data_IF_084511363564
#
_entry.id   IF_084511363564
#
_cell.length_a   1.000
_cell.length_b   1.000
_cell.length_c   1.000
_cell.angle_alpha   90.00
_cell.angle_beta   90.00
_cell.angle_gamma   90.00
#
_symmetry.space_group_name_H-M   'P 1'
#
loop_
_entity.id
_entity.type
_entity.pdbx_description
1 polymer ?
#
# COMPACT_ATOMS: atom_id res chain seq x y z
N UNK A 1 -3.05 -31.22 76.30
CA UNK A 1 -3.11 -30.73 75.33
C UNK A 1 -3.31 -29.68 74.07
N UNK A 2 -2.11 -29.18 73.86
CA UNK A 2 -1.89 -27.34 73.38
C UNK A 2 -1.93 -27.48 72.35
N UNK A 3 -2.54 -27.14 71.53
CA UNK A 3 -2.67 -26.59 69.93
C UNK A 3 -1.99 -25.34 70.06
N UNK A 4 -0.82 -25.23 69.06
CA UNK A 4 -0.04 -24.03 68.66
C UNK A 4 -0.49 -23.64 67.40
N UNK A 5 -0.98 -22.89 67.05
CA UNK A 5 -1.45 -22.44 65.44
C UNK A 5 -0.37 -21.52 65.42
N UNK A 6 0.41 -21.89 64.09
CA UNK A 6 0.99 -20.97 63.48
C UNK A 6 0.46 -20.48 62.27
N UNK A 7 0.54 -18.85 62.60
CA UNK A 7 -0.20 -17.85 61.00
C UNK A 7 1.14 -17.73 60.29
N UNK A 8 1.04 -17.79 58.89
CA UNK A 8 2.03 -17.64 57.79
C UNK A 8 1.60 -16.14 57.35
N UNK A 9 2.11 -15.21 57.62
CA UNK A 9 2.09 -14.14 56.99
C UNK A 9 2.51 -14.06 55.66
N UNK A 10 1.68 -14.20 54.68
CA UNK A 10 1.64 -13.88 53.23
C UNK A 10 1.90 -11.89 53.04
N UNK A 11 3.57 -12.33 53.12
CA UNK A 11 4.23 -10.50 52.43
C UNK A 11 3.67 -10.89 50.55
N UNK A 12 2.54 -9.68 50.43
CA UNK A 12 2.71 -9.08 48.80
C UNK A 12 2.86 -8.24 48.48
N UNK A 13 4.33 -8.44 48.29
CA UNK A 13 4.92 -7.51 47.34
C UNK A 13 4.35 -6.87 46.18
N UNK A 14 3.64 -5.90 46.27
CA UNK A 14 2.78 -4.90 45.53
C UNK A 14 4.09 -4.20 44.53
N UNK A 15 4.09 -4.75 43.41
CA UNK A 15 4.94 -3.56 42.40
C UNK A 15 4.19 -2.58 41.78
N UNK A 16 5.08 -1.42 42.21
CA UNK A 16 4.14 -0.39 41.50
C UNK A 16 4.70 -0.16 40.23
N UNK A 17 4.25 -0.54 39.06
CA UNK A 17 4.18 -0.31 37.80
C UNK A 17 3.82 1.15 37.49
N UNK A 18 5.33 1.99 37.55
CA UNK A 18 5.17 3.31 37.04
C UNK A 18 4.42 3.50 35.81
N UNK A 19 3.33 4.24 35.48
CA UNK A 19 2.69 4.56 34.70
C UNK A 19 3.49 5.45 33.64
N UNK A 20 2.68 5.34 32.05
CA UNK A 20 3.57 6.47 31.70
C UNK A 20 3.64 7.47 31.66
N UNK A 21 4.49 8.80 31.93
CA UNK A 21 3.95 9.81 32.11
C UNK A 21 3.64 10.62 30.53
N UNK A 22 2.35 10.82 30.73
CA UNK A 22 2.04 12.08 29.18
C UNK A 22 2.16 13.06 30.16
N UNK A 23 3.37 14.05 29.09
CA UNK A 23 3.43 15.05 29.27
C UNK A 23 2.70 16.22 27.94
N UNK A 24 1.01 16.53 27.47
CA UNK A 24 0.88 16.79 26.72
C UNK A 24 1.36 17.94 26.07
N UNK A 25 2.09 17.90 24.81
CA UNK A 25 2.83 19.53 24.44
C UNK A 25 4.18 19.03 24.35
N UNK A 26 4.94 17.88 25.02
CA UNK A 26 6.19 17.59 24.48
C UNK A 26 6.57 16.61 23.52
N UNK A 27 6.81 16.96 22.89
CA UNK A 27 6.92 15.76 21.49
C UNK A 27 8.21 14.89 21.07
N UNK A 28 8.74 14.50 23.11
CA UNK A 28 10.18 14.45 23.59
C UNK A 28 11.18 14.52 22.70
N UNK A 29 11.25 15.35 21.76
CA UNK A 29 12.49 15.89 20.54
C UNK A 29 12.52 14.39 19.45
N UNK A 30 10.95 13.96 19.17
CA UNK A 30 10.97 12.72 17.99
C UNK A 30 9.64 13.58 17.41
N UNK A 31 10.04 13.55 16.06
CA UNK A 31 9.09 13.90 14.94
C UNK A 31 8.29 12.93 14.38
N UNK A 32 7.35 13.06 13.89
CA UNK A 32 6.29 12.35 13.30
C UNK A 32 6.03 11.84 11.67
N UNK A 33 6.32 11.41 11.02
CA UNK A 33 5.70 11.43 9.65
C UNK A 33 5.56 9.80 9.17
N UNK A 34 4.70 10.06 8.06
CA UNK A 34 3.80 8.42 7.31
C UNK A 34 4.10 8.63 6.32
N UNK A 35 5.13 7.75 5.55
CA UNK A 35 5.71 7.66 4.24
C UNK A 35 5.25 6.18 3.45
N UNK A 36 5.53 6.56 2.11
CA UNK A 36 5.09 4.78 1.46
C UNK A 36 5.75 5.25 0.24
N UNK A 37 7.21 4.16 0.32
CA UNK A 37 8.37 3.83 -0.43
C UNK A 37 7.64 3.07 -1.86
N UNK A 38 7.72 3.33 -2.61
CA UNK A 38 7.13 3.12 -4.49
C UNK A 38 7.21 1.61 -4.10
N UNK A 39 8.61 0.80 -3.50
CA UNK A 39 8.46 -0.95 -3.45
C UNK A 39 7.51 -1.24 -2.58
N UNK A 40 7.07 -0.70 -1.80
CA UNK A 40 6.45 -1.07 -0.26
C UNK A 40 4.38 -0.57 -0.96
N UNK A 41 4.24 -0.11 -2.51
CA UNK A 41 2.81 0.23 -2.58
C UNK A 41 1.84 -1.55 -2.74
N UNK A 42 2.49 -2.53 -4.01
CA UNK A 42 1.81 -3.11 -3.96
C UNK A 42 1.37 -4.53 -2.61
N UNK A 43 2.80 -4.29 -1.52
CA UNK A 43 2.64 -4.31 -0.10
C UNK A 43 1.85 -3.91 0.71
N UNK A 44 1.47 -2.84 0.04
CA UNK A 44 0.49 -1.80 1.17
C UNK A 44 1.31 -1.85 2.43
N UNK A 45 2.64 -1.37 2.55
CA UNK A 45 2.93 -1.10 3.87
C UNK A 45 3.23 0.37 3.91
N UNK A 46 3.60 1.18 4.80
CA UNK A 46 4.09 2.10 5.10
C UNK A 46 5.11 2.30 6.19
N UNK A 47 6.31 3.19 5.80
CA UNK A 47 7.06 3.45 7.22
C UNK A 47 6.85 4.51 8.49
N UNK A 48 6.23 4.18 9.50
CA UNK A 48 6.13 5.09 10.25
C UNK A 48 7.85 5.86 10.93
N UNK A 49 7.98 6.77 9.76
CA UNK A 49 9.30 7.80 10.07
C UNK A 49 9.26 8.45 11.48
N UNK A 50 10.48 8.02 11.96
CA UNK A 50 10.71 8.69 13.83
C UNK A 50 12.10 9.40 13.12
N UNK A 51 12.11 10.89 13.35
CA UNK A 51 13.54 11.41 13.67
C UNK A 51 13.54 11.85 14.69
N UNK A 52 14.72 11.91 15.45
CA UNK A 52 15.18 12.49 16.64
C UNK A 52 16.10 13.66 16.60
N UNK A 53 15.46 14.60 17.27
CA UNK A 53 16.18 15.87 17.69
C UNK A 53 17.04 15.94 19.19
N UNK A 54 17.15 15.09 19.66
CA UNK A 54 17.45 14.84 20.66
C UNK A 54 19.45 14.61 20.34
N UNK A 55 19.84 14.60 21.33
CA UNK A 55 21.52 14.32 21.24
C UNK A 55 21.87 12.91 21.99
N UNK A 56 20.78 12.43 22.71
CA UNK A 56 20.89 10.83 23.34
C UNK A 56 20.16 10.00 22.27
N UNK A 57 20.41 9.10 22.20
CA UNK A 57 20.18 7.35 21.89
C UNK A 57 18.59 7.52 22.71
N UNK A 58 17.46 6.89 22.12
CA UNK A 58 16.32 6.15 22.05
C UNK A 58 15.87 4.57 21.93
N UNK A 59 15.54 3.93 22.92
CA UNK A 59 14.94 2.76 22.53
C UNK A 59 13.50 2.88 21.90
N UNK A 60 13.19 2.67 20.87
CA UNK A 60 11.94 2.26 20.53
C UNK A 60 11.24 1.03 20.59
N UNK A 61 10.30 1.07 21.76
CA UNK A 61 9.64 -0.28 21.65
C UNK A 61 8.51 -0.70 20.96
N UNK A 62 7.57 0.34 20.26
CA UNK A 62 6.06 -0.50 19.78
C UNK A 62 5.90 1.79 19.38
N UNK A 63 5.67 1.13 18.12
CA UNK A 63 5.30 2.38 17.37
C UNK A 63 3.38 2.12 16.81
N UNK A 64 2.08 3.10 16.70
CA UNK A 64 1.01 2.84 16.40
C UNK A 64 0.54 3.50 15.76
N UNK A 65 0.11 3.69 14.32
CA UNK A 65 -0.63 4.22 13.37
C UNK A 65 -2.12 4.00 13.61
N UNK A 66 -3.01 5.19 14.23
CA UNK A 66 -4.18 4.70 13.88
C UNK A 66 -4.96 6.23 13.64
N UNK A 67 -5.78 5.77 12.22
CA UNK A 67 -7.09 6.42 11.27
C UNK A 67 -8.52 5.81 11.46
N UNK A 68 -9.26 6.47 11.43
CA UNK A 68 -10.61 5.62 10.98
C UNK A 68 -10.70 5.42 9.39
N UNK A 69 -9.63 5.85 8.57
CA UNK A 69 -9.56 5.20 7.36
C UNK A 69 -9.04 3.34 7.50
N UNK A 70 -8.72 2.85 8.23
CA UNK A 70 -8.16 1.37 8.50
C UNK A 70 -9.27 0.86 9.62
N UNK A 71 -9.39 -0.45 9.05
CA UNK A 71 -10.49 -1.08 10.11
C UNK A 71 -9.39 -1.70 11.39
N UNK A 72 -8.44 -1.47 11.62
CA UNK A 72 -7.13 -1.61 12.95
C UNK A 72 -6.76 -0.98 12.93
N UNK A 73 -6.16 -0.58 13.78
CA UNK A 73 -4.46 0.00 13.96
C UNK A 73 -3.12 -0.83 13.12
N UNK A 74 -2.42 -0.09 12.72
CA UNK A 74 -1.17 -0.60 12.32
C UNK A 74 -0.08 -0.67 12.96
N UNK A 75 0.46 -1.91 13.92
CA UNK A 75 1.77 -1.83 14.76
C UNK A 75 2.69 -2.18 14.52
N UNK A 76 3.55 -1.82 14.82
CA UNK A 76 5.51 -1.98 14.53
C UNK A 76 5.94 -2.03 16.36
N UNK A 77 6.10 -3.39 16.40
CA UNK A 77 6.75 -3.84 17.67
C UNK A 77 7.73 -4.99 17.87
N UNK A 78 8.86 -4.25 17.21
CA UNK A 78 10.24 -5.40 17.16
C UNK A 78 11.43 -4.64 18.07
N UNK A 79 11.32 -3.55 19.02
CA UNK A 79 12.10 -3.12 19.36
C UNK A 79 13.72 -2.69 18.28
N UNK A 80 13.96 -1.35 18.36
CA UNK A 80 15.32 -0.71 17.71
C UNK A 80 15.78 0.18 18.73
N UNK A 81 17.33 0.76 18.26
CA UNK A 81 17.57 2.08 18.98
C UNK A 81 17.43 3.28 18.16
N UNK A 82 17.04 4.02 18.34
CA UNK A 82 16.96 5.57 17.14
C UNK A 82 18.20 6.36 17.97
N UNK A 83 19.08 6.35 17.01
CA UNK A 83 20.47 7.64 17.70
C UNK A 83 19.94 8.90 17.38
N UNK A 84 20.49 9.53 18.58
CA UNK A 84 20.15 11.13 18.32
C UNK A 84 20.57 11.64 17.01
N UNK A 85 19.80 12.81 16.26
CA UNK A 85 20.19 13.32 15.36
C UNK A 85 19.91 12.94 13.84
N UNK A 86 19.00 11.46 14.04
CA UNK A 86 19.02 10.60 13.20
C UNK A 86 17.32 10.15 12.91
N UNK A 87 17.22 9.34 11.63
CA UNK A 87 15.98 8.88 11.63
C UNK A 87 15.64 7.32 10.67
N UNK A 88 15.04 7.01 11.37
CA UNK A 88 14.22 5.84 11.48
C UNK A 88 12.90 5.47 10.55
N UNK A 89 13.26 4.24 9.63
CA UNK A 89 11.85 3.76 9.03
C UNK A 89 11.11 2.30 9.67
N UNK A 90 10.00 2.73 10.77
CA UNK A 90 9.42 1.62 11.15
C UNK A 90 8.21 0.66 10.33
N UNK A 91 8.74 -0.02 9.21
CA UNK A 91 7.52 -0.75 8.51
C UNK A 91 6.62 -1.17 8.87
N UNK A 92 5.62 -0.71 9.06
CA UNK A 92 4.36 -1.56 9.15
C UNK A 92 3.39 -2.00 8.04
N UNK A 93 2.49 -2.92 8.37
CA UNK A 93 2.05 -3.85 6.64
C UNK A 93 0.77 -3.13 7.63
N UNK A 94 -0.13 -2.16 6.58
CA UNK A 94 -1.37 -1.73 6.25
C UNK A 94 -2.80 -2.66 6.54
N UNK A 95 -3.30 -2.39 7.07
CA UNK A 95 -4.93 -3.24 7.57
C UNK A 95 -5.79 -2.57 6.53
N UNK A 96 -6.75 -3.68 5.99
CA UNK A 96 -8.16 -2.92 5.33
C UNK A 96 -8.32 -2.08 5.97
N UNK A 97 -8.98 -0.87 4.35
CA UNK A 97 -9.67 0.28 4.42
C UNK A 97 -10.59 0.21 4.75
N UNK A 98 -10.98 0.98 5.32
CA UNK A 98 -12.87 1.27 6.23
C UNK A 98 -13.39 1.95 4.54
N UNK A 99 -14.61 1.81 4.11
CA UNK A 99 -14.94 1.88 3.41
C UNK A 99 -16.44 2.70 2.87
N UNK A 100 -17.24 3.58 2.48
CA UNK A 100 -16.32 4.45 1.96
C UNK A 100 -15.62 5.89 3.10
N UNK A 101 -14.52 6.18 2.51
CA UNK A 101 -13.39 6.97 2.90
C UNK A 101 -14.44 8.17 3.79
N UNK A 102 -14.27 8.35 5.01
CA UNK A 102 -14.80 9.80 5.83
C UNK A 102 -14.00 10.93 5.22
N UNK A 103 -14.45 12.40 4.85
CA UNK A 103 -13.91 13.88 4.79
C UNK A 103 -12.91 13.95 5.47
N UNK A 104 -13.39 14.21 6.77
CA UNK A 104 -12.43 14.67 7.21
C UNK A 104 -11.74 13.02 8.50
N UNK A 105 -10.61 12.80 7.67
CA UNK A 105 -9.38 11.84 8.52
C UNK A 105 -7.98 12.08 8.77
N UNK A 106 -8.06 12.76 10.36
CA UNK A 106 -6.95 12.53 10.90
C UNK A 106 -6.19 11.06 11.29
N UNK A 107 -4.83 11.21 11.00
CA UNK A 107 -4.38 10.06 11.52
C UNK A 107 -3.49 10.30 12.50
N UNK A 108 -3.73 9.61 13.77
CA UNK A 108 -2.45 9.58 15.22
C UNK A 108 -1.59 8.31 15.21
N UNK A 109 0.08 9.17 15.05
CA UNK A 109 0.90 8.26 15.26
C UNK A 109 1.48 7.87 16.86
N UNK A 110 1.39 6.87 17.76
CA UNK A 110 1.72 7.16 18.73
C UNK A 110 3.41 6.11 19.24
N UNK A 111 3.83 6.39 19.80
CA UNK A 111 5.59 6.13 19.76
C UNK A 111 6.11 5.61 21.37
N UNK A 112 6.07 4.51 21.87
CA UNK A 112 6.64 4.46 22.96
C UNK A 112 8.13 4.01 23.10
N UNK A 113 8.91 4.58 23.95
CA UNK A 113 10.89 4.47 24.13
C UNK A 113 11.44 4.44 25.31
N UNK A 114 12.08 4.28 25.49
CA UNK A 114 13.50 4.33 26.75
C UNK A 114 13.75 5.34 26.34
N UNK A 115 14.36 6.45 27.00
CA UNK A 115 15.38 7.23 27.31
C UNK A 115 16.37 6.61 27.57
N UNK A 116 17.79 6.58 27.78
CA UNK A 116 19.10 6.41 27.68
C UNK A 116 19.29 6.18 29.70
N UNK A 117 18.69 7.16 30.24
CA UNK A 117 18.71 6.90 31.91
C UNK A 117 17.44 6.09 32.23
N UNK A 118 16.77 5.65 31.17
CA UNK A 118 15.93 4.21 31.58
C UNK A 118 14.57 4.52 31.71
N UNK A 119 13.60 5.86 31.34
CA UNK A 119 12.77 6.33 31.70
C UNK A 119 12.27 6.05 30.92
N UNK A 120 10.84 5.03 30.39
CA UNK A 120 9.47 4.86 29.23
C UNK A 120 8.56 6.27 29.61
N UNK A 121 8.73 6.09 28.21
CA UNK A 121 7.95 7.58 27.70
C UNK A 121 7.07 7.24 26.27
N UNK A 122 5.86 8.22 26.32
CA UNK A 122 4.67 7.89 24.93
C UNK A 122 4.98 9.30 24.45
N UNK A 123 5.32 9.25 22.50
CA UNK A 123 4.70 10.57 22.37
C UNK A 123 3.90 10.76 21.18
N UNK A 124 2.62 10.86 21.47
CA UNK A 124 1.70 10.55 19.77
C UNK A 124 1.36 12.49 19.45
N UNK A 125 1.02 11.98 18.26
CA UNK A 125 1.16 13.43 17.51
C UNK A 125 0.14 12.53 16.44
N UNK A 126 -0.81 14.15 15.22
CA UNK A 126 -0.47 13.33 13.71
C UNK A 126 0.58 13.78 13.06
N UNK A 127 1.16 12.79 12.36
CA UNK A 127 2.28 12.40 11.60
C UNK A 127 1.97 13.79 10.43
N UNK A 128 3.20 14.12 10.07
CA UNK A 128 3.32 14.44 8.76
C UNK A 128 3.35 13.47 7.56
N UNK A 129 2.61 14.52 6.83
CA UNK A 129 2.41 13.17 5.24
C UNK A 129 2.92 13.68 3.89
N UNK A 130 3.53 13.76 3.41
CA UNK A 130 4.32 14.49 2.39
C UNK A 130 3.30 14.55 1.11
N UNK A 131 3.03 13.32 0.89
CA UNK A 131 2.27 12.47 -0.58
C UNK A 131 0.66 12.20 0.12
N UNK A 132 0.30 12.55 1.13
CA UNK A 132 -1.31 11.85 1.46
C UNK A 132 -1.21 10.71 1.51
N UNK A 133 -0.10 9.92 1.73
CA UNK A 133 0.08 8.55 1.47
C UNK A 133 -0.92 7.70 1.79
N UNK A 134 -1.58 7.83 3.46
CA UNK A 134 -3.03 7.38 3.82
C UNK A 134 -3.95 7.43 3.25
N UNK A 135 -4.44 8.75 2.64
CA UNK A 135 -5.81 8.84 1.52
C UNK A 135 -5.45 8.55 0.08
N UNK A 136 -4.05 8.38 -0.05
CA UNK A 136 -4.21 8.05 -1.14
C UNK A 136 -4.38 6.77 -1.61
N UNK A 137 -3.57 5.44 -0.37
CA UNK A 137 -4.11 4.25 -0.12
C UNK A 137 -5.53 3.51 0.30
N UNK A 138 -6.33 4.48 0.80
CA UNK A 138 -7.28 4.10 1.36
C UNK A 138 -8.04 4.56 -0.15
N UNK A 139 -7.99 5.20 -0.47
CA UNK A 139 -8.93 5.79 -2.16
C UNK A 139 -8.67 4.35 -2.77
N UNK A 140 -7.71 4.13 -3.19
CA UNK A 140 -7.40 2.84 -4.09
C UNK A 140 -7.75 1.74 -3.19
N UNK A 141 -8.00 1.35 -2.31
CA UNK A 141 -8.30 0.32 -1.57
C UNK A 141 -9.98 0.38 -1.64
N UNK A 142 -10.61 1.24 -1.58
CA UNK A 142 -12.10 1.32 -1.52
C UNK A 142 -12.27 1.27 -2.98
N UNK A 143 -11.68 1.78 -4.20
CA UNK A 143 -12.09 1.36 -5.37
C UNK A 143 -11.72 -0.32 -5.83
N UNK A 144 -10.67 -0.89 -5.43
CA UNK A 144 -10.23 -1.96 -5.29
C UNK A 144 -11.58 -2.95 -4.31
N UNK A 145 -11.91 -2.09 -3.64
CA UNK A 145 -13.25 -3.01 -2.91
C UNK A 145 -14.59 -3.08 -3.74
N UNK A 146 -14.57 -1.76 -4.29
CA UNK A 146 -15.75 -1.51 -5.06
C UNK A 146 -15.69 -1.85 -6.50
N UNK A 147 -15.26 -2.67 -6.98
CA UNK A 147 -14.59 -3.52 -8.08
C UNK A 147 -14.47 -4.74 -7.93
N UNK A 148 -13.58 -5.36 -6.84
CA UNK A 148 -13.93 -6.81 -6.38
C UNK A 148 -15.60 -7.29 -5.87
N UNK A 149 -16.20 -6.27 -5.41
CA UNK A 149 -17.29 -7.09 -5.26
C UNK A 149 -18.41 -7.14 -6.22
N UNK A 150 -18.04 -6.90 -7.34
CA UNK A 150 -18.82 -6.43 -8.82
C UNK A 150 -18.13 -7.49 -9.96
N UNK A 151 -16.69 -7.87 -9.92
CA UNK A 151 -15.94 -8.51 -10.94
C UNK A 151 -14.48 -8.80 -10.19
N UNK A 152 -13.80 -9.98 -10.43
CA UNK A 152 -12.65 -10.48 -10.43
C UNK A 152 -11.87 -10.05 -11.90
N UNK A 153 -11.19 -9.21 -11.32
CA UNK A 153 -10.06 -8.90 -12.62
C UNK A 153 -8.87 -9.08 -12.89
N UNK A 154 -8.14 -9.86 -13.60
CA UNK A 154 -7.25 -10.42 -13.67
C UNK A 154 -6.09 -10.66 -14.94
N UNK A 155 -4.76 -10.33 -14.92
CA UNK A 155 -4.26 -10.60 -16.20
C UNK A 155 -4.35 -12.45 -16.45
N UNK A 156 -4.43 -12.63 -17.51
CA UNK A 156 -4.92 -13.98 -17.76
C UNK A 156 -3.06 -14.63 -18.62
N UNK A 157 -3.35 -13.72 -19.74
CA UNK A 157 -1.79 -14.10 -20.35
C UNK A 157 -1.32 -12.81 -21.00
N UNK A 158 0.09 -12.72 -21.25
CA UNK A 158 0.80 -11.89 -22.07
C UNK A 158 1.15 -12.66 -23.28
N UNK A 159 0.38 -12.38 -24.33
CA UNK A 159 0.84 -12.41 -25.56
C UNK A 159 1.54 -11.42 -26.80
N UNK A 160 2.84 -12.59 -27.11
CA UNK A 160 4.22 -11.84 -28.15
C UNK A 160 4.59 -12.83 -28.36
N UNK A 161 5.09 -12.66 -29.69
CA UNK A 161 5.77 -13.38 -30.65
C UNK A 161 7.53 -12.78 -30.51
N UNK A 162 8.26 -13.59 -29.98
CA UNK A 162 9.39 -13.71 -29.78
C UNK A 162 10.54 -12.63 -31.06
N UNK A 163 10.77 -11.92 -30.66
CA UNK A 163 12.19 -12.06 -32.02
C UNK A 163 11.35 -11.26 -33.24
N UNK A 164 9.73 -11.21 -33.12
CA UNK A 164 9.25 -10.40 -34.72
C UNK A 164 9.25 -8.94 -34.38
N UNK A 165 9.50 -8.28 -33.58
CA UNK A 165 9.20 -6.89 -33.29
C UNK A 165 8.11 -6.08 -33.21
N UNK A 166 7.21 -7.06 -33.24
CA UNK A 166 5.19 -6.86 -32.97
C UNK A 166 5.30 -6.18 -31.92
N UNK A 167 3.83 -5.98 -31.64
CA UNK A 167 3.41 -5.24 -30.40
C UNK A 167 3.15 -6.89 -29.03
N UNK A 168 3.07 -6.68 -28.37
CA UNK A 168 2.65 -7.61 -26.75
C UNK A 168 0.69 -7.38 -26.79
N UNK A 169 0.15 -8.39 -26.82
CA UNK A 169 -1.36 -8.36 -26.00
C UNK A 169 -1.42 -8.73 -24.75
N UNK A 170 -1.63 -7.49 -24.11
CA UNK A 170 -1.92 -8.24 -22.74
C UNK A 170 -3.89 -8.44 -22.65
N UNK A 171 -4.13 -9.63 -21.87
CA UNK A 171 -5.29 -10.16 -22.06
C UNK A 171 -5.54 -10.07 -20.58
N UNK A 172 -6.62 -9.51 -20.13
CA UNK A 172 -7.21 -8.61 -18.77
C UNK A 172 -8.65 -9.92 -18.42
N UNK A 173 -8.61 -10.62 -17.95
CA UNK A 173 -10.21 -11.68 -17.89
C UNK A 173 -10.80 -10.63 -16.80
N UNK A 174 -12.05 -10.15 -17.04
CA UNK A 174 -13.33 -9.85 -16.05
C UNK A 174 -14.14 -11.19 -15.94
N UNK A 175 -14.46 -11.36 -14.85
CA UNK A 175 -15.72 -12.60 -14.41
C UNK A 175 -16.28 -11.72 -13.47
N UNK A 176 -17.36 -11.16 -14.15
CA UNK A 176 -18.82 -10.91 -13.37
C UNK A 176 -18.85 -11.66 -11.88
N UNK A 177 -19.72 -11.18 -10.69
CA UNK A 177 -19.90 -11.87 -9.62
C UNK A 177 -21.39 -11.30 -9.76
N UNK A 178 -22.33 -12.41 -8.39
CA UNK A 178 -23.39 -12.40 -8.16
C UNK A 178 -23.90 -11.57 -6.98
N UNK A 179 -23.45 -10.01 -7.29
CA UNK A 179 -23.68 -9.19 -6.41
C UNK A 179 -24.68 -7.89 -7.22
N UNK A 180 -25.43 -7.23 -6.11
CA UNK A 180 -26.45 -5.93 -6.91
C UNK A 180 -25.49 -4.89 -6.92
N UNK A 181 -25.48 -4.26 -8.22
CA UNK A 181 -24.80 -3.46 -8.49
C UNK A 181 -24.05 -3.53 -9.83
N UNK A 182 -23.26 -2.34 -10.45
CA UNK A 182 -22.32 -2.29 -11.56
C UNK A 182 -21.04 -1.82 -11.49
N UNK A 183 -20.39 -2.00 -12.47
CA UNK A 183 -18.90 -1.16 -12.51
C UNK A 183 -18.61 -0.96 -13.74
N UNK A 184 -17.99 0.48 -14.38
CA UNK A 184 -17.79 0.61 -15.46
C UNK A 184 -16.41 0.77 -15.58
N UNK A 185 -15.54 0.01 -16.41
CA UNK A 185 -14.06 0.45 -16.58
C UNK A 185 -13.85 1.13 -17.35
N UNK A 186 -13.99 2.56 -17.11
CA UNK A 186 -14.00 3.61 -18.19
C UNK A 186 -12.73 3.81 -19.11
N UNK A 187 -11.39 3.54 -18.69
CA UNK A 187 -10.45 3.78 -19.45
C UNK A 187 -9.23 3.07 -18.78
N UNK A 188 -8.33 2.60 -20.25
CA UNK A 188 -7.06 1.80 -19.26
C UNK A 188 -5.88 2.80 -19.86
N UNK A 189 -4.85 3.25 -19.17
CA UNK A 189 -3.80 3.87 -19.07
C UNK A 189 -2.10 3.31 -19.51
N UNK A 190 -1.72 3.80 -20.03
CA UNK A 190 0.27 3.35 -20.21
C UNK A 190 0.64 3.07 -18.59
N UNK A 191 2.00 2.67 -18.49
CA UNK A 191 2.78 2.65 -17.50
C UNK A 191 4.08 3.40 -17.80
N UNK A 192 4.66 3.54 -17.13
CA UNK A 192 6.05 4.16 -16.78
C UNK A 192 7.38 2.79 -17.82
N UNK A 193 6.69 1.84 -18.24
CA UNK A 193 7.49 0.91 -18.74
C UNK A 193 7.29 0.64 -20.07
N UNK A 194 5.48 0.71 -20.48
CA UNK A 194 5.08 0.18 -21.70
C UNK A 194 3.59 1.30 -21.74
N UNK A 195 3.85 1.21 -22.82
CA UNK A 195 2.50 2.65 -23.81
C UNK A 195 1.68 1.75 -23.98
N UNK A 196 0.72 2.18 -25.09
CA UNK A 196 -0.56 1.35 -25.37
C UNK A 196 -0.71 2.01 -26.78
N UNK A 197 -1.25 0.98 -27.76
CA UNK A 197 -1.75 1.12 -28.79
C UNK A 197 -3.33 1.19 -29.13
N UNK A 198 -4.01 2.12 -29.40
CA UNK A 198 -5.27 2.38 -29.24
C UNK A 198 -5.90 1.32 -30.18
N UNK A 199 -7.47 1.06 -30.29
CA UNK A 199 -8.26 -0.20 -31.00
C UNK A 199 -8.26 0.69 -32.83
N UNK A 200 -7.95 2.08 -32.64
CA UNK A 200 -8.03 2.64 -33.79
C UNK A 200 -6.91 3.16 -34.46
N UNK A 201 -5.75 2.16 -33.71
CA UNK A 201 -3.77 2.38 -34.21
C UNK A 201 -3.43 3.49 -33.71
N UNK A 202 -1.95 3.66 -33.66
CA UNK A 202 -1.26 4.68 -32.76
C UNK A 202 -1.05 4.61 -31.24
N UNK A 203 -0.16 4.84 -30.81
CA UNK A 203 0.52 5.33 -29.31
C UNK A 203 -0.65 6.05 -29.30
N UNK A 204 -0.40 5.80 -27.24
CA UNK A 204 -1.73 6.38 -26.61
C UNK A 204 -1.39 6.09 -25.21
N UNK A 205 -1.33 7.00 -24.65
CA UNK A 205 -1.31 7.20 -22.95
C UNK A 205 -2.28 6.66 -22.42
N UNK A 206 -3.32 6.49 -22.85
CA UNK A 206 -4.58 6.22 -22.12
C UNK A 206 -5.89 6.16 -23.55
N UNK A 207 -6.83 4.96 -23.56
CA UNK A 207 -8.12 4.87 -24.26
C UNK A 207 -9.25 4.62 -23.61
N UNK A 208 -10.85 5.27 -24.05
CA UNK A 208 -11.51 4.59 -23.07
C UNK A 208 -11.60 2.97 -23.68
N UNK A 209 -12.28 2.30 -22.39
CA UNK A 209 -13.40 0.86 -23.01
C UNK A 209 -14.68 0.62 -22.60
N UNK A 210 -14.96 1.56 -22.07
CA UNK A 210 -16.30 2.04 -21.57
C UNK A 210 -17.00 0.69 -21.29
N UNK A 211 -16.74 -0.12 -20.60
CA UNK A 211 -17.00 -1.77 -19.90
C UNK A 211 -17.45 -1.64 -18.62
N UNK A 212 -18.94 -1.93 -18.82
CA UNK A 212 -19.94 -1.98 -18.13
C UNK A 212 -20.40 -3.86 -17.76
N UNK A 213 -19.71 -3.51 -16.19
CA UNK A 213 -19.90 -5.25 -15.43
C UNK A 213 -21.22 -4.82 -14.81
N UNK A 214 -21.78 -5.81 -14.98
CA UNK A 214 -23.03 -6.05 -14.35
C UNK A 214 -22.99 -7.69 -13.35
N UNK A 215 -24.16 -7.48 -12.44
CA UNK A 215 -24.42 -9.08 -12.40
C UNK A 215 -24.75 -9.80 -12.82
N UNK A 216 -24.27 -11.37 -13.26
CA UNK A 216 -24.77 -12.35 -13.70
C UNK A 216 -24.60 -11.98 -15.41
N UNK A 217 -23.49 -11.14 -15.52
CA UNK A 217 -23.46 -11.16 -16.90
C UNK A 217 -22.18 -12.05 -17.20
N UNK A 218 -21.90 -12.10 -18.68
CA UNK A 218 -20.62 -13.36 -19.04
C UNK A 218 -19.28 -12.89 -19.02
N UNK A 219 -18.46 -14.03 -18.64
CA UNK A 219 -17.00 -13.82 -18.76
C UNK A 219 -16.66 -13.04 -19.84
N UNK A 220 -15.69 -11.95 -19.98
CA UNK A 220 -15.16 -11.79 -20.60
C UNK A 220 -13.94 -11.40 -21.35
N UNK A 221 -12.62 -11.03 -22.00
CA UNK A 221 -11.67 -10.79 -22.10
C UNK A 221 -10.96 -9.31 -22.58
N UNK A 222 -10.48 -8.56 -22.06
CA UNK A 222 -10.11 -6.88 -21.92
C UNK A 222 -8.60 -7.77 -23.34
N UNK A 223 -8.70 -7.19 -24.27
CA UNK A 223 -7.15 -7.41 -25.11
C UNK A 223 -6.38 -5.88 -25.03
N UNK A 224 -5.74 -5.50 -24.69
CA UNK A 224 -5.03 -4.01 -24.78
C UNK A 224 -3.40 -4.54 -25.25
N UNK A 225 -3.54 -3.73 -26.31
CA UNK A 225 -1.94 -3.99 -27.36
C UNK A 225 -1.05 -3.35 -26.30
N UNK A 226 -0.09 -3.70 -26.06
CA UNK A 226 1.44 -2.92 -25.46
C UNK A 226 2.20 -2.43 -26.33
N UNK A 227 3.30 -2.05 -26.09
CA UNK A 227 4.34 -1.31 -26.53
C UNK A 227 5.55 -0.98 -25.53
N UNK A 228 6.87 -1.22 -25.48
CA UNK A 228 7.39 -0.35 -24.94
C UNK A 228 7.37 1.11 -24.93
N UNK A 229 7.71 1.61 -23.91
CA UNK A 229 7.71 3.58 -23.93
C UNK A 229 8.94 3.75 -24.00
N UNK A 230 9.84 3.09 -23.58
CA UNK A 230 11.05 3.28 -23.13
C UNK A 230 12.56 2.15 -23.38
N UNK A 231 13.32 2.70 -24.40
CA UNK A 231 14.25 1.32 -24.62
C UNK A 231 15.60 1.16 -23.88
N UNK A 232 15.75 1.99 -23.23
CA UNK A 232 17.09 2.62 -22.09
C UNK A 232 17.13 1.22 -21.24
N UNK A 233 18.12 0.83 -21.10
CA UNK A 233 18.73 -0.38 -19.89
C UNK A 233 18.14 -0.14 -18.93
N UNK A 234 18.06 1.14 -18.03
CA UNK A 234 17.88 1.47 -16.90
C UNK A 234 15.88 1.35 -17.26
N UNK A 235 15.33 1.34 -17.73
CA UNK A 235 14.24 1.37 -17.75
C UNK A 235 13.42 -0.20 -16.53
N UNK A 236 13.92 -1.01 -17.27
CA UNK A 236 13.49 -2.67 -16.40
C UNK A 236 13.91 -2.24 -14.93
N UNK A 237 15.47 -1.89 -14.98
CA UNK A 237 16.10 -2.07 -13.72
C UNK A 237 15.53 -1.01 -12.56
N UNK A 238 14.73 -0.14 -13.22
CA UNK A 238 14.15 1.01 -12.35
C UNK A 238 12.41 0.85 -12.31
N UNK A 239 12.23 0.04 -12.93
CA UNK A 239 10.78 -0.27 -13.09
C UNK A 239 10.22 -0.97 -11.48
N UNK A 240 9.47 -0.44 -11.03
CA UNK A 240 8.70 -0.08 -9.62
C UNK A 240 7.12 -0.34 -9.58
N UNK A 241 6.77 -0.04 -10.55
CA UNK A 241 5.12 -0.17 -10.98
C UNK A 241 4.87 -0.39 -12.02
N UNK A 242 5.77 -0.62 -13.29
CA UNK A 242 5.54 -0.57 -15.05
C UNK A 242 4.75 -1.71 -15.51
N UNK A 243 4.19 -2.70 -14.36
CA UNK A 243 3.41 -3.89 -14.55
C UNK A 243 2.56 -3.83 -13.70
N UNK A 244 1.92 -2.71 -13.35
CA UNK A 244 0.51 -2.50 -12.79
C UNK A 244 -0.16 -1.73 -13.81
N UNK A 245 -1.15 -2.05 -14.27
CA UNK A 245 -1.88 -1.40 -15.28
C UNK A 245 -3.34 -0.69 -14.72
N UNK A 246 -3.10 0.75 -14.84
CA UNK A 246 -4.26 1.64 -14.30
C UNK A 246 -5.47 1.39 -15.22
N UNK A 247 -6.65 1.04 -14.39
CA UNK A 247 -7.96 0.95 -14.93
C UNK A 247 -8.61 2.15 -14.20
N UNK A 248 -9.00 3.16 -15.04
CA UNK A 248 -10.02 4.15 -14.60
C UNK A 248 -11.53 3.38 -14.31
N UNK A 249 -12.03 3.31 -12.77
CA UNK A 249 -13.52 2.76 -13.00
C UNK A 249 -14.45 3.65 -12.35
N UNK A 250 -15.73 3.65 -12.47
CA UNK A 250 -16.93 4.10 -11.81
C UNK A 250 -17.93 3.28 -11.64
N UNK A 251 -18.58 2.80 -10.43
CA UNK A 251 -19.13 1.76 -9.37
C UNK A 251 -20.35 2.52 -8.90
N UNK A 252 -21.12 1.79 -9.24
CA UNK A 252 -22.79 2.40 -9.07
C UNK A 252 -23.08 2.53 -7.44
N UNK A 253 -22.34 2.37 -7.11
CA UNK A 253 -22.22 2.84 -5.44
C UNK A 253 -21.71 4.48 -4.99
N UNK A 254 -21.30 4.80 -6.34
CA UNK A 254 -20.62 6.66 -6.37
C UNK A 254 -19.46 6.30 -6.50
N UNK A 255 -18.41 5.43 -6.21
CA UNK A 255 -17.22 5.50 -5.95
C UNK A 255 -16.45 5.38 -7.08
N UNK A 256 -15.34 5.75 -7.28
CA UNK A 256 -14.60 5.99 -8.43
C UNK A 256 -13.24 6.35 -8.50
N UNK A 257 -12.32 5.75 -9.38
CA UNK A 257 -10.94 5.93 -9.21
C UNK A 257 -9.66 5.34 -10.20
N UNK A 258 -8.65 5.10 -9.94
CA UNK A 258 -7.79 4.59 -10.21
C UNK A 258 -7.89 2.84 -9.36
N UNK A 259 -7.99 1.78 -10.27
CA UNK A 259 -7.77 0.53 -10.02
C UNK A 259 -6.13 -0.11 -10.70
N UNK A 260 -5.54 -0.76 -9.81
CA UNK A 260 -3.98 -1.17 -10.92
C UNK A 260 -4.45 -2.92 -10.80
N UNK A 261 -4.58 -3.03 -11.99
CA UNK A 261 -4.21 -4.44 -12.35
C UNK A 261 -2.87 -5.13 -12.43
N UNK A 262 -2.31 -5.89 -11.03
CA UNK A 262 -1.34 -6.29 -11.06
C UNK A 262 -0.94 -7.16 -12.03
N UNK A 263 0.29 -8.03 -12.65
CA UNK A 263 0.40 -9.07 -12.98
C UNK A 263 1.17 -10.02 -12.11
N UNK A 264 1.09 -11.10 -12.60
CA UNK A 264 2.18 -12.19 -11.35
C UNK A 264 3.27 -12.44 -11.96
N UNK A 265 4.57 -12.70 -10.80
CA UNK A 265 5.86 -12.66 -11.34
C UNK A 265 6.55 -13.49 -12.60
N UNK A 266 5.31 -14.17 -13.44
CA UNK A 266 5.98 -14.87 -14.54
C UNK A 266 5.54 -13.81 -15.72
N UNK A 267 4.20 -13.26 -15.33
CA UNK A 267 4.31 -12.50 -16.46
C UNK A 267 4.92 -11.02 -16.73
N UNK A 268 4.95 -10.77 -15.29
CA UNK A 268 6.26 -9.73 -15.38
C UNK A 268 7.52 -10.20 -15.93
N UNK A 269 8.17 -11.15 -15.60
CA UNK A 269 9.13 -12.05 -16.56
C UNK A 269 9.12 -11.65 -18.34
N UNK A 270 7.87 -12.10 -18.71
CA UNK A 270 7.60 -12.06 -19.66
C UNK A 270 7.22 -10.82 -20.51
N UNK A 271 6.92 -9.28 -19.87
CA UNK A 271 6.86 -8.20 -19.71
C UNK A 271 8.38 -7.87 -20.16
N UNK A 272 9.01 -8.11 -19.06
CA UNK A 272 10.31 -7.86 -19.47
C UNK A 272 11.20 -8.21 -20.69
N UNK A 273 10.95 -9.53 -20.90
CA UNK A 273 11.74 -10.36 -22.54
C UNK A 273 11.10 -9.53 -23.65
N UNK A 274 9.64 -9.10 -23.47
CA UNK A 274 8.74 -8.86 -24.53
C UNK A 274 9.60 -7.05 -24.92
N UNK A 275 9.97 -6.45 -23.95
CA UNK A 275 10.38 -4.99 -24.05
C UNK A 275 12.05 -5.29 -24.11
N UNK A 276 12.60 -6.25 -23.49
CA UNK A 276 14.26 -6.60 -24.15
C UNK A 276 14.29 -6.64 -25.76
N UNK A 277 13.31 -7.99 -26.12
CA UNK A 277 13.33 -8.30 -27.34
C UNK A 277 12.65 -7.09 -28.19
N UNK A 278 11.68 -6.20 -28.10
CA UNK A 278 10.99 -5.33 -28.91
C UNK A 278 12.27 -4.47 -29.27
N UNK A 279 12.89 -4.17 -28.28
CA UNK A 279 14.33 -2.56 -27.89
C UNK A 279 15.40 -3.60 -28.29
N UNK A 280 15.70 -4.60 -28.93
CA UNK A 280 17.28 -5.33 -29.13
C UNK A 280 16.74 -5.85 -30.49
N UNK A 281 15.25 -5.40 -31.12
CA UNK A 281 15.16 -5.21 -32.36
C UNK A 281 14.55 -4.25 -33.68
N UNK A 282 14.77 -3.32 -32.22
CA UNK A 282 14.16 -1.84 -33.41
C UNK A 282 15.27 -1.19 -34.16
N UNK A 283 15.08 -0.93 -34.59
CA UNK A 283 16.21 0.17 -35.85
C UNK A 283 16.99 1.47 -35.25
#
# INVERSE_FOLDING_TARGET
MRRVLVLLGILALAGCAAAPTDVPGDDGGLTLAVVQSRDDHGARIVAIEVHSDRDDDVSLTRATLQTAQLSEPAVWQRGTVLRGGLTIDLRVQLPGAVCPIADDVTATVTVEYTTADGVQRTVSGTPEQPADALSVIAAEDCIAAALNDQAEVTVKSVEYEPGSGDYAVLVVGIEPRDLDGSVTIETVGATVLVGLVAPTGGLTQRYALNRVVERGGDDSDLRITIVPNRCDTHAIAEDKRGTFFPLEISASNGASGIYYVAVSDSQKGQIYSFVTDYCGTAP
#
